data_IF_259499425773
#
_entry.id   IF_259499425773
#
_cell.length_a   1.000
_cell.length_b   1.000
_cell.length_c   1.000
_cell.angle_alpha   90.00
_cell.angle_beta   90.00
_cell.angle_gamma   90.00
#
_symmetry.space_group_name_H-M   'P 1'
#
loop_
_entity.id
_entity.type
_entity.pdbx_description
1 polymer ?
#
# COMPACT_ATOMS: atom_id res chain seq x y z
N UNK A 1 -10.41 -31.54 -11.59
CA UNK A 1 -9.52 -30.29 -12.02
C UNK A 1 -9.83 -30.43 -13.48
N UNK A 2 -10.74 -30.95 -14.41
CA UNK A 2 -10.94 -31.19 -15.79
C UNK A 2 -10.91 -29.89 -16.64
N UNK A 3 -11.86 -28.68 -15.55
CA UNK A 3 -12.37 -27.70 -16.15
C UNK A 3 -11.98 -26.59 -16.28
N UNK A 4 -10.30 -26.82 -15.65
CA UNK A 4 -9.59 -25.20 -15.40
C UNK A 4 -9.01 -25.23 -16.70
N UNK A 5 -8.83 -26.22 -17.61
CA UNK A 5 -8.04 -26.14 -18.31
C UNK A 5 -9.06 -26.05 -20.25
N UNK A 6 -10.25 -25.92 -20.10
CA UNK A 6 -11.40 -25.85 -20.59
C UNK A 6 -10.85 -24.21 -21.94
N UNK A 7 -10.96 -24.60 -23.12
CA UNK A 7 -10.93 -23.16 -24.40
C UNK A 7 -11.65 -22.14 -23.89
N UNK A 8 -13.09 -22.66 -23.88
CA UNK A 8 -13.95 -21.65 -22.97
C UNK A 8 -13.54 -21.11 -21.95
N UNK A 9 -13.25 -21.56 -20.94
CA UNK A 9 -12.80 -20.88 -20.03
C UNK A 9 -11.36 -19.95 -20.08
N UNK A 10 -10.49 -20.38 -20.80
CA UNK A 10 -9.20 -19.69 -21.22
C UNK A 10 -9.75 -18.11 -22.05
N UNK A 11 -10.51 -18.59 -23.33
CA UNK A 11 -11.65 -17.31 -23.66
C UNK A 11 -11.87 -16.36 -22.48
N UNK A 12 -12.50 -16.65 -21.60
CA UNK A 12 -12.91 -15.86 -20.43
C UNK A 12 -12.24 -14.77 -19.53
N UNK A 13 -11.06 -15.62 -19.59
CA UNK A 13 -9.80 -14.86 -19.15
C UNK A 13 -9.32 -14.20 -19.74
N UNK A 14 -8.96 -14.59 -21.04
CA UNK A 14 -8.49 -13.28 -21.94
C UNK A 14 -9.23 -12.46 -22.03
N UNK A 15 -10.89 -12.50 -22.37
CA UNK A 15 -11.55 -11.25 -22.47
C UNK A 15 -11.35 -10.07 -20.92
N UNK A 16 -11.79 -10.97 -19.80
CA UNK A 16 -11.47 -10.22 -18.35
C UNK A 16 -10.39 -8.92 -18.47
N UNK A 17 -8.81 -9.85 -18.62
CA UNK A 17 -7.65 -8.90 -18.92
C UNK A 17 -7.88 -7.90 -19.69
N UNK A 18 -7.98 -7.90 -21.13
CA UNK A 18 -8.04 -7.31 -22.12
C UNK A 18 -8.95 -6.12 -21.63
N UNK A 19 -10.56 -6.75 -20.95
CA UNK A 19 -11.41 -5.78 -20.29
C UNK A 19 -10.94 -4.41 -19.31
N UNK A 20 -9.96 -5.33 -18.52
CA UNK A 20 -9.29 -4.90 -17.60
C UNK A 20 -8.10 -3.80 -17.99
N UNK A 21 -7.39 -4.10 -18.97
CA UNK A 21 -6.51 -3.09 -19.61
C UNK A 21 -7.04 -2.05 -20.10
N UNK A 22 -8.26 -1.94 -21.25
CA UNK A 22 -9.01 -0.84 -21.71
C UNK A 22 -9.45 -0.09 -20.71
N UNK A 23 -10.06 -0.45 -19.50
CA UNK A 23 -10.59 0.17 -18.49
C UNK A 23 -9.67 1.19 -17.96
N UNK A 24 -8.18 0.42 -17.33
CA UNK A 24 -7.04 0.53 -17.00
C UNK A 24 -6.42 2.01 -17.76
N UNK A 25 -6.54 1.85 -19.03
CA UNK A 25 -5.94 2.70 -19.91
C UNK A 25 -7.19 3.70 -19.91
N UNK A 26 -8.39 3.65 -20.38
CA UNK A 26 -8.95 4.63 -20.32
C UNK A 26 -9.47 5.71 -19.13
N UNK A 27 -8.94 4.97 -17.88
CA UNK A 27 -8.83 6.09 -16.58
C UNK A 27 -7.88 6.17 -16.65
N UNK A 28 -6.60 6.11 -16.71
CA UNK A 28 -5.24 6.41 -16.83
C UNK A 28 -5.08 8.11 -17.70
N UNK A 29 -5.65 7.59 -18.87
CA UNK A 29 -6.18 8.97 -19.65
C UNK A 29 -7.04 10.12 -19.37
N UNK A 30 -8.29 9.68 -18.57
CA UNK A 30 -9.41 10.72 -17.72
C UNK A 30 -8.53 11.62 -16.33
N UNK A 31 -7.92 10.37 -15.99
CA UNK A 31 -7.74 10.56 -14.68
C UNK A 31 -6.03 10.92 -14.48
N UNK A 32 -4.78 9.99 -14.86
CA UNK A 32 -3.76 9.82 -14.92
C UNK A 32 -2.72 11.26 -14.79
N UNK A 33 -3.02 12.41 -15.29
CA UNK A 33 -2.90 13.60 -14.81
C UNK A 33 -3.03 13.99 -13.83
N UNK A 34 -4.03 13.68 -12.78
CA UNK A 34 -4.57 14.53 -11.84
C UNK A 34 -3.93 13.32 -10.52
N UNK A 35 -3.99 12.19 -10.93
CA UNK A 35 -3.33 12.05 -10.15
C UNK A 35 -1.94 11.05 -10.03
N UNK A 36 -1.43 11.78 -10.67
CA UNK A 36 -0.02 11.24 -11.01
C UNK A 36 0.79 11.76 -10.00
N UNK A 37 1.35 10.53 -9.26
CA UNK A 37 2.55 10.56 -7.64
C UNK A 37 3.54 11.21 -8.12
N UNK A 38 4.15 10.96 -9.24
CA UNK A 38 5.38 11.98 -9.85
C UNK A 38 5.25 12.94 -10.58
N UNK A 39 6.27 14.07 -10.16
CA UNK A 39 6.35 15.12 -11.40
C UNK A 39 6.51 14.13 -12.61
N UNK A 40 5.87 15.78 -13.58
CA UNK A 40 6.50 14.89 -15.13
C UNK A 40 7.93 14.82 -15.26
N UNK A 41 8.38 13.76 -14.94
CA UNK A 41 9.81 12.82 -15.97
C UNK A 41 10.04 14.00 -16.66
N UNK A 42 10.38 15.21 -16.75
CA UNK A 42 11.14 15.60 -18.18
C UNK A 42 11.76 14.52 -18.73
N UNK A 43 11.13 13.57 -19.99
CA UNK A 43 11.63 12.70 -20.70
C UNK A 43 13.05 13.29 -21.11
N UNK A 44 14.23 12.76 -19.98
CA UNK A 44 15.61 13.15 -20.81
C UNK A 44 15.18 12.54 -22.39
N UNK A 45 15.59 13.29 -23.10
CA UNK A 45 16.22 13.34 -24.39
C UNK A 45 15.93 11.77 -25.31
N UNK A 46 14.89 11.47 -25.87
CA UNK A 46 14.91 10.10 -26.90
C UNK A 46 16.18 9.82 -26.92
N UNK A 47 16.68 8.77 -26.56
CA UNK A 47 18.13 8.17 -27.54
C UNK A 47 17.56 7.64 -28.92
N UNK A 48 18.44 8.83 -29.66
CA UNK A 48 18.58 8.50 -31.19
C UNK A 48 19.05 7.47 -32.07
N UNK A 49 17.39 6.64 -31.83
CA UNK A 49 17.69 5.50 -32.25
C UNK A 49 17.71 5.82 -33.84
N UNK A 50 19.10 5.16 -34.73
CA UNK A 50 19.39 5.29 -35.63
C UNK A 50 18.12 5.26 -37.02
N UNK A 51 17.76 6.22 -37.53
CA UNK A 51 16.45 6.46 -38.42
C UNK A 51 17.19 5.63 -39.43
N UNK A 52 16.11 4.48 -39.64
CA UNK A 52 16.36 3.56 -41.11
C UNK A 52 15.39 4.42 -42.28
N UNK A 53 16.10 4.73 -43.40
CA UNK A 53 15.30 5.54 -44.42
C UNK A 53 13.63 4.66 -44.46
N UNK A 54 12.69 6.43 -44.88
CA UNK A 54 11.65 6.08 -44.75
C UNK A 54 11.57 5.24 -46.37
N UNK A 55 10.29 4.22 -46.33
CA UNK A 55 9.83 3.55 -48.09
C UNK A 55 8.78 4.90 -47.72
N UNK A 56 8.78 5.45 -48.94
CA UNK A 56 7.91 6.32 -49.40
C UNK A 56 6.77 5.91 -50.32
N UNK A 57 5.67 5.60 -49.32
CA UNK A 57 4.07 5.00 -50.08
C UNK A 57 3.32 6.34 -49.34
N UNK A 58 2.95 6.93 -50.48
CA UNK A 58 1.82 8.19 -49.83
C UNK A 58 0.87 7.74 -50.47
N UNK A 59 -0.33 6.99 -49.76
CA UNK A 59 -1.49 7.15 -49.90
C UNK A 59 -2.21 8.32 -50.52
N UNK A 60 -3.53 8.48 -51.12
CA UNK A 60 -4.43 10.02 -51.25
C UNK A 60 -5.24 10.19 -49.87
N UNK A 61 -5.07 11.40 -49.77
CA UNK A 61 -5.96 11.60 -48.12
C UNK A 61 -7.48 11.61 -48.79
N UNK A 62 -8.27 10.70 -48.22
CA UNK A 62 -9.58 10.49 -48.67
C UNK A 62 -10.31 11.85 -47.43
N UNK A 63 -11.21 12.86 -48.35
CA UNK A 63 -11.58 14.40 -47.31
C UNK A 63 -13.14 14.31 -47.06
N UNK A 64 -13.59 13.88 -45.58
CA UNK A 64 -14.50 13.52 -45.51
C UNK A 64 -14.96 15.11 -44.75
N UNK A 65 -15.94 15.93 -45.19
CA UNK A 65 -16.07 17.82 -44.53
C UNK A 65 -16.86 16.74 -42.79
N UNK A 66 -16.41 17.40 -42.07
CA UNK A 66 -16.95 17.57 -40.86
C UNK A 66 -17.44 18.59 -40.90
N UNK A 67 -18.91 18.66 -40.35
CA UNK A 67 -19.70 19.21 -40.05
C UNK A 67 -19.95 19.55 -38.26
N UNK A 68 -19.24 20.82 -37.91
CA UNK A 68 -19.77 21.45 -36.58
C UNK A 68 -20.64 21.56 -36.24
N UNK A 69 -21.56 20.80 -35.50
CA UNK A 69 -22.70 21.07 -34.95
C UNK A 69 -22.29 21.59 -33.34
N UNK A 70 -22.46 22.68 -33.14
CA UNK A 70 -22.19 23.95 -31.84
C UNK A 70 -23.46 23.17 -30.87
N UNK A 71 -23.39 22.10 -29.85
CA UNK A 71 -23.96 21.94 -29.07
C UNK A 71 -23.70 22.55 -27.93
N UNK A 72 -24.46 23.71 -27.15
CA UNK A 72 -24.01 24.18 -25.94
C UNK A 72 -24.71 22.99 -24.94
N UNK A 73 -23.49 23.24 -23.95
CA UNK A 73 -23.99 22.18 -22.92
C UNK A 73 -24.60 23.01 -21.71
N UNK A 74 -25.74 22.61 -21.05
CA UNK A 74 -25.79 22.95 -20.23
C UNK A 74 -25.07 22.86 -18.65
N UNK A 75 -24.87 24.22 -17.79
CA UNK A 75 -24.11 23.83 -16.57
C UNK A 75 -24.16 23.25 -15.45
N UNK A 76 -23.78 22.01 -15.71
CA UNK A 76 -23.61 20.87 -14.54
C UNK A 76 -23.08 21.48 -13.62
N UNK A 77 -23.81 21.44 -12.56
CA UNK A 77 -22.95 21.94 -10.95
C UNK A 77 -21.95 21.38 -10.77
N UNK A 78 -20.31 21.94 -10.51
CA UNK A 78 -19.30 21.42 -9.90
C UNK A 78 -19.33 20.32 -9.33
N UNK A 79 -18.74 19.14 -9.61
CA UNK A 79 -19.09 18.03 -8.69
C UNK A 79 -18.10 18.71 -7.48
N UNK A 80 -18.74 18.53 -6.24
CA UNK A 80 -17.98 18.41 -4.73
C UNK A 80 -16.72 18.09 -4.62
N UNK A 81 -15.92 19.42 -4.04
CA UNK A 81 -14.23 18.93 -4.47
C UNK A 81 -14.01 17.41 -4.15
N UNK A 82 -13.09 16.38 -4.72
CA UNK A 82 -12.99 15.53 -4.95
C UNK A 82 -12.24 14.94 -3.33
N UNK A 83 -12.58 14.23 -2.73
CA UNK A 83 -12.60 14.25 -1.20
C UNK A 83 -11.04 13.94 -1.10
N UNK A 84 -10.46 14.74 -0.54
CA UNK A 84 -8.99 14.66 -0.32
C UNK A 84 -8.61 13.95 0.19
N UNK A 85 -8.20 12.64 -0.56
CA UNK A 85 -8.08 11.29 0.54
C UNK A 85 -6.52 11.48 1.62
N UNK A 86 -7.24 11.58 3.47
CA UNK A 86 -6.49 12.22 3.74
C UNK A 86 -5.77 10.56 3.72
N UNK A 87 -4.64 10.59 3.87
CA UNK A 87 -3.69 9.66 4.20
C UNK A 87 -3.63 9.45 5.80
N UNK A 88 -4.11 9.88 6.62
CA UNK A 88 -4.32 9.49 8.02
C UNK A 88 -5.25 9.81 8.59
N UNK A 89 -6.10 8.93 9.81
CA UNK A 89 -7.28 9.65 10.42
C UNK A 89 -6.85 10.82 11.26
N UNK A 90 -7.32 11.45 11.42
CA UNK A 90 -7.67 12.46 12.07
C UNK A 90 -7.00 12.14 13.88
N UNK A 91 -6.38 12.84 14.20
CA UNK A 91 -5.79 13.27 15.57
C UNK A 91 -6.81 13.52 16.56
N UNK A 92 -6.54 12.20 17.83
CA UNK A 92 -7.63 12.71 18.99
C UNK A 92 -7.45 13.61 19.27
N UNK A 93 -8.51 14.96 19.98
CA UNK A 93 -8.32 16.49 20.83
C UNK A 93 -6.84 15.91 21.41
N UNK A 94 -7.31 15.49 22.48
CA UNK A 94 -6.05 15.13 23.67
C UNK A 94 -4.66 15.40 23.75
N UNK A 95 -4.26 14.40 22.30
CA UNK A 95 -3.03 14.37 21.70
C UNK A 95 -2.99 15.82 20.83
N UNK A 96 -3.86 16.23 19.67
CA UNK A 96 -3.46 17.77 19.45
C UNK A 96 -3.09 19.11 20.06
N UNK A 97 -4.01 18.73 21.29
CA UNK A 97 -3.42 19.75 22.17
C UNK A 97 -1.72 20.10 22.67
N UNK A 98 -1.61 18.67 22.87
CA UNK A 98 0.26 18.69 22.89
C UNK A 98 1.20 19.37 21.98
N UNK A 99 0.70 19.81 21.11
CA UNK A 99 1.19 19.83 19.61
C UNK A 99 1.89 21.37 19.90
N UNK A 100 0.81 22.03 21.00
CA UNK A 100 1.20 23.37 20.72
C UNK A 100 1.12 23.98 22.93
N UNK A 101 1.70 22.69 23.18
CA UNK A 101 2.06 22.98 24.54
C UNK A 101 3.54 23.28 25.00
N UNK A 102 4.34 24.12 25.36
CA UNK A 102 5.55 24.59 25.53
C UNK A 102 6.60 24.43 24.49
N UNK A 103 7.58 24.30 24.91
CA UNK A 103 8.66 23.86 23.17
C UNK A 103 9.67 22.55 23.85
N UNK A 104 9.70 22.18 22.29
CA UNK A 104 10.32 20.79 22.15
C UNK A 104 11.98 20.88 23.02
N UNK A 105 12.57 21.95 22.98
CA UNK A 105 13.94 21.66 23.86
C UNK A 105 13.78 20.96 25.29
N UNK A 106 12.77 21.06 25.58
CA UNK A 106 12.15 20.61 27.43
C UNK A 106 11.65 19.86 26.81
N UNK A 107 11.82 18.50 25.52
CA UNK A 107 10.90 17.92 25.54
C UNK A 107 9.17 17.48 25.82
N UNK A 108 8.73 19.20 25.36
CA UNK A 108 7.55 19.15 26.11
C UNK A 108 6.88 19.44 24.15
N UNK A 109 5.39 19.97 24.12
CA UNK A 109 5.08 19.80 22.62
C UNK A 109 4.92 19.02 21.87
N UNK A 110 5.49 19.74 20.03
CA UNK A 110 5.43 18.97 19.60
C UNK A 110 6.81 17.34 19.89
N UNK A 111 7.37 17.52 20.83
CA UNK A 111 7.96 16.34 20.83
C UNK A 111 7.20 15.39 21.32
N UNK A 112 6.65 15.45 22.82
CA UNK A 112 5.61 14.49 23.27
C UNK A 112 4.75 13.90 22.35
N UNK A 113 4.08 15.68 21.44
CA UNK A 113 2.89 14.63 20.08
C UNK A 113 3.66 13.79 19.36
N UNK A 114 5.02 13.72 18.70
CA UNK A 114 5.53 12.69 18.35
C UNK A 114 5.84 11.23 18.70
N UNK A 115 6.24 11.60 20.14
CA UNK A 115 6.09 10.49 20.84
C UNK A 115 5.19 9.49 21.13
N UNK A 116 3.92 9.99 21.36
CA UNK A 116 2.69 9.83 21.44
C UNK A 116 1.93 9.07 20.36
N UNK A 117 1.93 10.05 18.90
CA UNK A 117 1.82 9.69 17.82
C UNK A 117 2.51 8.43 17.54
N UNK A 118 4.13 7.93 17.50
CA UNK A 118 4.64 6.90 17.44
C UNK A 118 4.10 6.18 18.17
N UNK A 119 3.95 5.79 19.38
CA UNK A 119 3.72 4.49 19.68
C UNK A 119 1.97 3.99 19.76
N UNK A 120 1.57 4.81 19.08
CA UNK A 120 0.05 4.13 18.31
C UNK A 120 0.45 3.53 17.10
N UNK A 121 -0.14 2.06 16.98
CA UNK A 121 -0.11 0.86 15.53
C UNK A 121 -0.41 1.85 14.71
N UNK A 122 0.12 1.59 13.67
CA UNK A 122 0.17 2.01 12.15
C UNK A 122 -1.44 1.86 11.95
N UNK A 123 -2.11 1.13 12.09
CA UNK A 123 -3.55 0.28 11.80
C UNK A 123 -4.41 1.51 12.53
N UNK A 124 -4.34 2.11 13.51
CA UNK A 124 -4.90 3.18 13.48
C UNK A 124 -5.29 4.41 13.45
N UNK A 125 -3.79 4.68 12.90
CA UNK A 125 -3.43 5.77 12.10
C UNK A 125 -3.32 6.21 10.77
N UNK A 126 -3.86 5.21 10.18
CA UNK A 126 -3.69 5.09 8.64
C UNK A 126 -4.78 3.85 8.46
N UNK A 127 -5.67 4.56 7.08
CA UNK A 127 -6.93 4.14 6.70
C UNK A 127 -6.60 2.58 6.06
N UNK A 128 -5.22 2.72 5.29
CA UNK A 128 -4.79 1.60 4.58
C UNK A 128 -3.36 1.23 4.51
N UNK A 129 -3.01 0.52 4.42
CA UNK A 129 -1.28 -0.09 4.26
C UNK A 129 -0.49 0.72 3.36
N UNK A 130 0.31 1.62 3.76
CA UNK A 130 0.85 2.62 2.91
C UNK A 130 2.02 1.88 1.92
N UNK A 131 2.66 0.95 2.52
CA UNK A 131 3.98 -0.13 2.07
C UNK A 131 3.54 -1.34 1.96
N UNK A 132 4.15 -2.17 1.27
CA UNK A 132 4.25 -3.30 1.04
C UNK A 132 4.45 -4.19 2.52
N UNK A 133 5.46 -3.85 3.29
CA UNK A 133 5.79 -4.47 4.22
C UNK A 133 4.36 -4.50 5.50
N UNK A 134 3.43 -3.73 5.65
CA UNK A 134 2.64 -3.64 5.86
C UNK A 134 1.08 -3.98 5.36
N UNK A 135 1.52 -5.23 4.52
CA UNK A 135 0.26 -5.89 3.78
C UNK A 135 0.22 -7.05 5.23
N UNK A 136 1.87 -7.15 5.67
CA UNK A 136 1.84 -8.32 6.47
C UNK A 136 0.80 -7.62 7.78
N UNK A 137 0.28 -8.90 8.46
CA UNK A 137 0.08 -8.12 9.49
C UNK A 137 -0.99 -7.37 9.67
N UNK A 138 -1.72 -7.02 8.85
CA UNK A 138 -2.71 -5.38 9.00
C UNK A 138 -3.98 -5.65 9.18
N UNK A 139 -4.49 -5.50 10.73
CA UNK A 139 -5.40 -5.38 10.98
C UNK A 139 -5.80 -6.58 11.63
N UNK A 140 -4.70 -7.68 11.72
CA UNK A 140 -4.65 -9.17 12.06
C UNK A 140 -5.20 -9.62 13.23
N UNK A 141 -5.11 -8.36 14.07
CA UNK A 141 -5.88 -8.63 15.68
C UNK A 141 -7.26 -8.54 15.75
N UNK A 142 -7.78 -8.36 14.56
CA UNK A 142 -9.31 -8.29 14.21
C UNK A 142 -10.11 -9.60 14.16
N UNK A 143 -9.01 -10.85 13.83
CA UNK A 143 -8.88 -11.84 13.36
C UNK A 143 -8.79 -12.59 14.31
N UNK A 144 -7.89 -12.61 14.54
CA UNK A 144 -7.58 -13.12 16.19
C UNK A 144 -7.36 -12.73 17.60
N UNK A 145 -8.76 -13.12 17.84
CA UNK A 145 -9.20 -12.32 18.98
C UNK A 145 -8.32 -12.95 20.33
N UNK A 146 -7.52 -14.26 20.28
CA UNK A 146 -6.54 -15.02 21.49
C UNK A 146 -5.69 -15.40 20.67
N UNK A 147 -4.47 -15.20 20.74
CA UNK A 147 -3.32 -15.76 20.62
C UNK A 147 -3.40 -17.52 21.30
N UNK A 148 -4.13 -18.18 20.79
CA UNK A 148 -3.82 -19.60 21.47
C UNK A 148 -2.71 -20.54 20.73
N UNK A 149 -1.83 -20.95 21.69
CA UNK A 149 -1.35 -21.79 21.73
C UNK A 149 -1.51 -23.04 21.06
N UNK A 150 -1.29 -23.56 19.92
CA UNK A 150 -1.47 -24.89 19.23
C UNK A 150 -1.97 -25.78 20.25
N UNK A 151 -3.17 -26.67 20.30
CA UNK A 151 -3.10 -27.36 21.39
C UNK A 151 -2.73 -28.72 21.04
N UNK A 152 -1.74 -29.06 19.60
CA UNK A 152 -0.54 -30.04 19.45
C UNK A 152 0.11 -29.31 18.79
N UNK A 153 0.58 -28.67 19.39
CA UNK A 153 1.87 -27.84 18.46
C UNK A 153 3.28 -28.63 19.46
N UNK A 154 4.16 -29.21 18.22
CA UNK A 154 5.56 -29.56 18.37
C UNK A 154 6.30 -29.04 19.59
N UNK A 155 6.55 -29.80 20.61
CA UNK A 155 7.50 -28.62 21.72
C UNK A 155 8.22 -29.28 22.16
N UNK A 156 9.89 -28.70 22.52
CA UNK A 156 11.25 -28.87 22.51
C UNK A 156 11.44 -29.42 23.63
N UNK A 157 10.75 -31.16 24.20
CA UNK A 157 10.70 -31.36 25.39
C UNK A 157 11.90 -31.80 25.61
N UNK A 158 12.91 -32.00 24.58
CA UNK A 158 14.24 -33.64 25.10
C UNK A 158 15.35 -31.75 24.88
N UNK A 159 15.21 -30.97 24.22
CA UNK A 159 16.31 -29.64 24.32
C UNK A 159 15.70 -29.21 25.95
N UNK A 160 15.18 -28.68 26.07
CA UNK A 160 14.79 -28.19 27.48
C UNK A 160 14.81 -28.71 28.29
N UNK A 161 14.88 -29.67 28.42
CA UNK A 161 15.09 -31.21 29.71
C UNK A 161 16.15 -31.50 29.77
N UNK A 162 16.87 -32.45 28.96
CA UNK A 162 18.20 -32.62 28.83
C UNK A 162 19.09 -32.24 28.62
N UNK A 163 19.40 -30.87 28.07
CA UNK A 163 20.57 -30.28 27.67
C UNK A 163 20.61 -29.07 28.91
N UNK A 164 21.36 -28.75 30.05
CA UNK A 164 22.00 -27.50 30.81
C UNK A 164 22.56 -26.86 30.22
N UNK A 165 22.23 -25.33 30.10
CA UNK A 165 23.35 -24.33 29.55
C UNK A 165 24.13 -24.04 30.16
N UNK A 166 24.32 -24.53 31.50
CA UNK A 166 25.70 -24.54 32.55
C UNK A 166 26.08 -26.72 32.74
N UNK A 167 27.14 -26.88 32.20
CA UNK A 167 27.99 -27.67 32.77
C UNK A 167 27.35 -28.41 33.92
N UNK A 168 27.89 -29.84 34.05
CA UNK A 168 27.39 -30.29 35.38
C UNK A 168 27.90 -29.33 36.72
N UNK A 169 28.85 -28.76 36.90
CA UNK A 169 29.15 -27.71 37.93
C UNK A 169 28.36 -26.44 37.70
N UNK A 170 26.93 -26.50 37.90
CA UNK A 170 26.05 -25.17 37.40
C UNK A 170 26.08 -24.31 38.90
N UNK A 171 26.99 -23.65 39.32
CA UNK A 171 26.90 -22.30 40.33
C UNK A 171 25.62 -21.87 39.80
N UNK A 172 24.50 -21.51 40.98
CA UNK A 172 23.50 -20.98 40.18
C UNK A 172 24.22 -19.07 40.58
N UNK A 173 23.89 -18.41 39.64
CA UNK A 173 23.61 -16.94 39.33
C UNK A 173 22.89 -16.71 39.44
N UNK A 174 22.67 -14.99 39.79
CA UNK A 174 21.43 -14.38 40.14
C UNK A 174 20.90 -14.45 38.69
N UNK A 175 21.82 -14.38 37.38
CA UNK A 175 20.77 -14.40 36.49
C UNK A 175 19.87 -15.32 36.14
N UNK A 176 20.09 -16.56 36.23
CA UNK A 176 19.64 -17.69 35.87
C UNK A 176 18.17 -17.62 36.86
N UNK A 177 17.83 -16.99 37.80
CA UNK A 177 16.70 -16.80 38.43
C UNK A 177 15.38 -16.29 37.31
N UNK A 178 16.48 -15.67 36.14
CA UNK A 178 15.59 -14.70 35.50
C UNK A 178 14.76 -15.23 34.01
N UNK A 179 15.46 -16.89 33.80
CA UNK A 179 15.27 -17.23 32.92
C UNK A 179 13.74 -18.47 33.48
N UNK A 180 13.51 -18.49 34.13
CA UNK A 180 11.80 -18.76 34.46
C UNK A 180 10.79 -18.40 33.46
N UNK A 181 9.72 -19.54 32.71
CA UNK A 181 9.05 -18.63 31.81
C UNK A 181 7.96 -18.45 33.11
N UNK A 182 7.15 -17.99 32.92
CA UNK A 182 5.79 -17.99 33.37
C UNK A 182 4.93 -18.95 32.20
#
# INVERSE_FOLDING_TARGET
MKHLFDTRTQKCWTELIEKEAYTRIAWRDKYGAKYSRFPPTILKKKSEVPKLPARNYTLPAIHVPRQQEKTKKPAQEAPSKPEEFQEMRPVTPQIRTLLYDGFSKEQKGRYLYLEKRKAKQPEEKFQYPILSSWEYGWRQGDVIEELQLPVHGRLRTVDNTFFSRNGVFSKISATDALAKPN
#
